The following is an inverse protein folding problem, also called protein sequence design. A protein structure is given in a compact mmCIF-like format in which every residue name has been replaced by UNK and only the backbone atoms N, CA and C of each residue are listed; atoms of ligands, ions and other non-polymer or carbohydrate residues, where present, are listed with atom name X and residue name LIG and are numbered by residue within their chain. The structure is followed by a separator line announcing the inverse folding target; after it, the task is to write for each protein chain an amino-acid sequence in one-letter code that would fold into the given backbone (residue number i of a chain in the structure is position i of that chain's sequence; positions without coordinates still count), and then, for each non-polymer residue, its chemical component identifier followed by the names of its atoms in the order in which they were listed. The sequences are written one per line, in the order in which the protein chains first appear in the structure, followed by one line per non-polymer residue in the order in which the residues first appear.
data_IF_812157872196
#
_entry.id   IF_812157872196
#
_cell.length_a   1.000
_cell.length_b   1.000
_cell.length_c   1.000
_cell.angle_alpha   90.00
_cell.angle_beta   90.00
_cell.angle_gamma   90.00
#
_symmetry.space_group_name_H-M   'P 1'
#
loop_
_entity.id
_entity.type
_entity.pdbx_description
1 polymer ?
#
# COMPACT_ATOMS: atom_id res chain seq x y z
N UNK A 1 8.66 -14.35 -24.56
CA UNK A 1 9.41 -13.50 -23.39
C UNK A 1 8.04 -12.72 -22.47
N UNK A 2 7.53 -12.78 -22.38
CA UNK A 2 6.44 -12.07 -21.44
C UNK A 2 7.01 -10.68 -20.44
N UNK A 3 7.62 -9.80 -21.14
CA UNK A 3 7.99 -8.74 -20.20
C UNK A 3 6.86 -8.58 -18.89
N UNK A 4 7.93 -8.73 -17.69
CA UNK A 4 6.96 -8.62 -16.46
C UNK A 4 7.58 -7.40 -15.92
N UNK A 5 6.68 -6.03 -15.57
CA UNK A 5 6.78 -4.92 -15.70
C UNK A 5 7.98 -4.84 -14.42
N UNK A 6 7.94 -5.64 -13.68
CA UNK A 6 9.20 -6.24 -11.98
C UNK A 6 10.25 -5.84 -12.18
N UNK A 7 11.01 -5.77 -13.64
CA UNK A 7 12.16 -5.26 -13.95
C UNK A 7 12.74 -4.51 -14.76
N UNK A 8 12.08 -3.00 -15.02
CA UNK A 8 11.97 -2.21 -15.75
C UNK A 8 12.61 -0.82 -14.89
N UNK A 9 13.40 -0.36 -15.43
CA UNK A 9 14.51 0.98 -14.75
C UNK A 9 13.87 1.95 -15.28
N UNK A 10 12.20 1.90 -15.42
CA UNK A 10 12.09 3.37 -15.73
C UNK A 10 10.61 3.63 -15.72
N UNK A 11 10.69 2.53 -13.93
CA UNK A 11 9.02 2.67 -13.34
C UNK A 11 8.21 3.91 -12.93
N UNK A 12 9.64 5.36 -12.56
CA UNK A 12 8.44 6.28 -12.39
C UNK A 12 7.91 7.06 -13.35
N UNK A 13 8.24 6.99 -15.16
CA UNK A 13 7.63 7.60 -16.15
C UNK A 13 6.56 6.28 -16.19
N UNK A 14 6.44 5.11 -16.53
CA UNK A 14 5.29 4.43 -16.32
C UNK A 14 4.05 5.10 -15.37
N UNK A 15 4.26 4.95 -14.35
CA UNK A 15 3.25 5.41 -13.39
C UNK A 15 3.05 6.95 -14.00
N UNK A 16 3.70 8.03 -14.15
CA UNK A 16 3.17 9.14 -13.96
C UNK A 16 2.35 9.05 -15.51
N UNK A 17 2.81 8.37 -16.22
CA UNK A 17 2.03 8.16 -17.50
C UNK A 17 0.73 7.64 -17.49
N UNK A 18 0.08 6.65 -16.79
CA UNK A 18 -0.93 6.04 -16.23
C UNK A 18 -2.05 7.35 -15.72
N UNK A 19 -0.76 8.05 -14.29
CA UNK A 19 -1.62 9.28 -13.53
C UNK A 19 -2.38 10.29 -14.81
N UNK A 20 -1.04 10.43 -15.67
CA UNK A 20 -1.46 12.14 -16.36
C UNK A 20 -2.87 11.77 -17.69
N UNK A 21 -2.61 10.42 -18.36
CA UNK A 21 -3.74 9.33 -19.15
C UNK A 21 -5.14 9.55 -18.58
N UNK A 22 -5.10 9.65 -16.84
CA UNK A 22 -5.84 9.24 -16.41
C UNK A 22 -6.47 7.71 -16.28
N UNK A 23 -5.75 6.82 -17.20
CA UNK A 23 -6.20 5.40 -17.01
C UNK A 23 -6.29 4.63 -15.65
N UNK A 24 -5.71 4.82 -14.31
CA UNK A 24 -6.07 5.24 -13.45
C UNK A 24 -7.00 4.86 -12.92
N UNK A 25 -8.08 5.85 -13.33
CA UNK A 25 -9.59 6.19 -12.80
C UNK A 25 -10.28 5.03 -13.33
N UNK A 26 -10.08 4.24 -14.03
CA UNK A 26 -10.66 3.73 -14.96
C UNK A 26 -10.59 1.84 -14.65
N UNK A 27 -9.11 2.08 -13.65
CA UNK A 27 -8.63 0.25 -13.57
C UNK A 27 -8.84 0.20 -11.92
N UNK A 28 -7.52 0.62 -11.11
CA UNK A 28 -7.78 0.54 -10.15
C UNK A 28 -7.83 1.37 -8.92
N UNK A 29 -8.24 2.73 -9.34
CA UNK A 29 -8.73 3.84 -8.58
C UNK A 29 -9.67 3.51 -7.99
N UNK A 30 -10.16 3.55 -6.37
CA UNK A 30 -11.51 4.01 -5.98
C UNK A 30 -11.63 5.22 -5.82
N UNK A 31 -12.73 5.71 -5.87
CA UNK A 31 -12.87 7.41 -5.30
C UNK A 31 -12.91 7.61 -3.61
N UNK A 32 -13.90 5.97 -3.08
CA UNK A 32 -13.71 5.80 -1.64
C UNK A 32 -12.74 4.89 -1.42
N UNK A 33 -12.58 5.26 0.01
CA UNK A 33 -11.48 3.81 0.66
C UNK A 33 -11.99 2.57 0.64
N UNK A 34 -10.77 1.39 0.29
CA UNK A 34 -11.11 0.64 0.38
C UNK A 34 -12.00 -0.14 1.49
N UNK A 35 -13.77 -0.98 1.33
CA UNK A 35 -14.10 -1.47 2.16
C UNK A 35 -13.07 -2.02 3.32
N UNK A 36 -12.38 -3.13 2.70
CA UNK A 36 -11.66 -4.02 3.71
C UNK A 36 -10.30 -3.35 4.57
N UNK A 37 -9.87 -2.01 4.22
CA UNK A 37 -9.23 -1.01 5.16
C UNK A 37 -10.13 -0.48 6.58
N UNK A 38 -11.56 -0.39 5.95
CA UNK A 38 -12.59 0.39 6.49
C UNK A 38 -12.85 -0.80 7.86
N UNK A 39 -13.19 -2.06 7.08
CA UNK A 39 -13.48 -3.61 8.40
C UNK A 39 -11.97 -3.12 8.98
N UNK A 40 -10.87 -3.51 8.98
CA UNK A 40 -9.79 -3.83 9.71
C UNK A 40 -9.27 -2.45 10.80
N UNK A 41 -9.50 -0.89 10.51
CA UNK A 41 -9.79 0.03 11.22
C UNK A 41 -10.70 0.36 12.17
N UNK A 42 -11.72 -0.16 11.93
CA UNK A 42 -12.93 -0.77 12.69
C UNK A 42 -12.90 -1.87 13.87
N UNK A 43 -12.30 -2.88 13.75
CA UNK A 43 -11.83 -3.64 13.98
C UNK A 43 -10.17 -3.51 15.47
N UNK A 44 -9.79 -3.01 14.90
CA UNK A 44 -8.42 -2.38 15.48
C UNK A 44 -8.59 -1.32 16.55
N UNK A 45 -9.85 -0.97 16.12
CA UNK A 45 -9.89 0.56 17.48
C UNK A 45 -8.88 1.68 17.76
N UNK A 46 -7.85 1.81 16.43
CA UNK A 46 -6.99 2.34 17.25
C UNK A 46 -7.09 4.22 17.73
N UNK A 47 -6.33 4.32 18.27
CA UNK A 47 -6.48 5.84 19.34
C UNK A 47 -6.09 6.91 17.54
N UNK A 48 -6.46 7.87 17.70
CA UNK A 48 -6.53 9.00 16.31
C UNK A 48 -4.90 9.79 16.55
N UNK A 49 -3.79 9.40 17.66
CA UNK A 49 -2.58 9.49 17.44
C UNK A 49 -1.66 8.89 17.03
N UNK A 50 -2.63 7.97 16.62
CA UNK A 50 -1.40 7.11 16.11
C UNK A 50 -1.17 7.40 14.51
N UNK A 51 0.46 6.77 13.99
CA UNK A 51 1.32 7.12 12.98
C UNK A 51 0.93 6.40 12.08
N UNK A 52 0.64 6.68 10.76
CA UNK A 52 0.08 5.92 9.35
C UNK A 52 0.93 6.09 8.44
N UNK A 53 1.57 5.18 7.57
CA UNK A 53 2.04 5.03 6.76
C UNK A 53 0.93 4.45 5.54
N UNK A 54 0.91 4.95 4.36
CA UNK A 54 0.48 4.68 3.30
C UNK A 54 1.45 4.32 1.95
N UNK A 55 1.82 2.87 2.03
CA UNK A 55 2.46 2.76 0.53
C UNK A 55 1.89 2.52 -0.65
N UNK A 56 2.90 3.38 -1.49
CA UNK A 56 2.52 3.78 -2.75
C UNK A 56 0.26 4.13 -2.88
N UNK A 57 0.27 5.31 -2.40
CA UNK A 57 -0.72 5.66 -1.90
C UNK A 57 -1.75 6.27 -3.08
N UNK A 58 -0.95 6.29 -4.14
CA UNK A 58 -1.53 6.02 -5.46
C UNK A 58 -2.44 7.64 -6.08
N UNK A 59 -3.77 7.98 -6.13
CA UNK A 59 -4.55 9.11 -5.94
C UNK A 59 -5.37 9.17 -4.80
N UNK A 60 -4.90 8.37 -3.50
CA UNK A 60 -4.96 8.91 -2.06
C UNK A 60 -6.34 8.38 -1.70
N UNK A 61 -7.38 7.70 -1.74
CA UNK A 61 -8.43 7.46 -1.40
C UNK A 61 -8.26 6.89 -0.12
N UNK A 62 -7.31 5.98 0.25
CA UNK A 62 -7.21 5.18 1.47
C UNK A 62 -6.29 6.11 2.38
N UNK A 63 -5.54 7.12 1.96
CA UNK A 63 -4.63 7.86 2.45
C UNK A 63 -5.80 9.13 3.77
N UNK A 64 -6.44 9.56 2.23
CA UNK A 64 -7.61 10.67 2.70
C UNK A 64 -8.79 9.73 3.85
N UNK A 65 -9.02 9.08 3.60
CA UNK A 65 -9.91 8.25 4.66
C UNK A 65 -9.02 8.51 6.14
N UNK A 66 -7.77 7.75 5.83
CA UNK A 66 -6.80 7.64 7.43
C UNK A 66 -7.10 9.32 7.99
N UNK A 67 -6.46 10.26 6.71
CA UNK A 67 -6.40 11.67 7.27
C UNK A 67 -7.73 11.79 8.48
N UNK A 68 -9.24 11.91 7.67
CA UNK A 68 -10.26 12.08 8.23
C UNK A 68 -10.72 11.26 9.39
N UNK A 69 -10.29 9.85 9.56
CA UNK A 69 -10.28 9.59 11.09
C UNK A 69 -9.00 10.26 11.97
N UNK A 70 -8.62 10.91 11.54
CA UNK A 70 -7.87 11.70 12.60
C UNK A 70 -6.42 11.69 13.12
N UNK A 71 -6.06 10.71 11.89
CA UNK A 71 -4.78 9.94 12.32
C UNK A 71 -3.64 10.63 11.75
N UNK A 72 -2.28 11.02 12.42
CA UNK A 72 -1.39 10.95 11.32
C UNK A 72 -0.40 10.64 10.28
N UNK A 73 -0.97 10.78 9.39
CA UNK A 73 -0.73 10.41 8.09
C UNK A 73 0.46 10.27 6.84
N UNK A 74 0.89 9.89 6.51
CA UNK A 74 2.22 9.89 5.91
C UNK A 74 1.68 8.93 4.31
N UNK A 75 2.15 9.60 3.40
CA UNK A 75 1.90 8.89 1.94
C UNK A 75 2.97 9.02 1.11
N UNK A 76 3.70 7.74 0.61
CA UNK A 76 4.73 7.39 0.34
C UNK A 76 4.18 6.91 -1.46
N UNK A 77 3.96 7.61 -2.46
CA UNK A 77 4.28 6.89 -4.08
C UNK A 77 5.84 7.51 -4.71
N UNK A 78 5.80 6.36 -5.65
CA UNK A 78 6.86 6.71 -6.50
C UNK A 78 6.60 8.05 -7.45
N UNK A 79 5.41 8.27 -7.68
CA UNK A 79 4.94 9.08 -8.60
C UNK A 79 4.76 10.33 -8.32
N UNK A 80 5.50 11.13 -8.37
CA UNK A 80 4.74 12.51 -8.33
C UNK A 80 3.73 13.45 -8.88
N UNK A 81 3.04 12.80 -10.12
CA UNK A 81 1.92 13.15 -10.49
C UNK A 81 0.81 12.47 -9.35
N UNK A 82 0.99 11.12 -8.68
CA UNK A 82 0.07 10.79 -7.42
C UNK A 82 0.04 11.77 -6.51
N UNK A 83 1.61 11.70 -5.89
CA UNK A 83 1.04 12.97 -5.10
C UNK A 83 0.48 14.06 -4.93
N UNK A 84 0.94 14.62 -6.27
CA UNK A 84 0.35 16.15 -6.59
C UNK A 84 -1.08 15.75 -6.57
N UNK A 85 -1.74 14.68 -7.04
CA UNK A 85 -3.19 14.46 -6.75
C UNK A 85 -3.84 14.17 -5.40
N UNK A 86 -3.06 13.83 -4.63
CA UNK A 86 -3.25 13.46 -3.00
C UNK A 86 -3.26 14.51 -2.63
N UNK A 87 -2.28 15.76 -2.82
CA UNK A 87 -2.21 17.30 -2.21
C UNK A 87 -3.46 17.96 -2.51
N UNK A 88 -4.35 17.67 -3.74
CA UNK A 88 -4.63 18.94 -4.05
C UNK A 88 -6.45 17.81 -3.26
N UNK A 89 -6.72 16.56 -3.03
CA UNK A 89 -7.24 16.25 -2.59
C UNK A 89 -7.55 16.11 -1.39
N UNK A 90 -6.16 16.35 -0.18
CA UNK A 90 -6.16 16.62 1.06
C UNK A 90 -6.54 18.50 1.14
N UNK A 91 -5.84 18.87 -0.11
CA UNK A 91 -6.59 20.35 0.34
C UNK A 91 -8.06 20.93 0.20
N UNK A 92 -8.22 20.08 -0.61
CA UNK A 92 -10.38 20.61 -1.39
C UNK A 92 -10.94 19.74 0.14
N UNK A 93 -10.88 19.38 1.25
CA UNK A 93 -10.74 18.87 2.33
C UNK A 93 -10.02 19.39 3.46
N UNK A 94 -9.44 20.09 3.73
CA UNK A 94 -8.65 21.03 4.81
C UNK A 94 -7.80 19.66 5.41
N UNK A 95 -7.55 18.62 4.65
CA UNK A 95 -7.01 17.73 5.16
C UNK A 95 -5.43 17.71 5.64
N UNK A 96 -4.41 17.40 6.37
CA UNK A 96 -3.27 17.33 6.39
C UNK A 96 -2.58 15.99 6.41
N UNK A 97 -1.24 15.53 5.50
CA UNK A 97 -1.06 14.58 5.28
C UNK A 97 0.73 14.95 5.27
N UNK A 98 1.69 14.08 5.41
CA UNK A 98 2.94 13.87 5.86
C UNK A 98 3.22 13.23 3.82
N UNK A 99 3.61 14.05 2.82
CA UNK A 99 3.84 13.56 1.65
C UNK A 99 5.05 13.20 1.00
N UNK A 100 5.26 12.21 0.76
CA UNK A 100 6.43 11.92 0.03
C UNK A 100 6.88 11.09 -1.32
N UNK A 101 8.03 11.63 -2.40
CA UNK A 101 7.82 11.33 -3.67
C UNK A 101 9.17 10.25 -3.38
N UNK A 102 9.12 9.12 -3.86
CA UNK A 102 10.38 7.91 -3.90
C UNK A 102 9.75 6.70 -3.98
N UNK A 103 10.94 5.26 -4.46
CA UNK A 103 10.76 4.37 -4.29
C UNK A 103 10.87 3.54 -2.60
N UNK A 104 10.15 3.32 -2.29
CA UNK A 104 10.35 2.22 -1.29
C UNK A 104 11.30 1.46 -1.16
N UNK A 105 12.04 0.57 -2.17
CA UNK A 105 12.76 -0.08 -2.22
C UNK A 105 14.32 0.41 -1.83
N UNK A 106 14.41 2.29 -2.20
CA UNK A 106 15.69 2.83 -2.24
C UNK A 106 15.67 3.65 -1.15
N UNK A 107 14.04 3.98 -0.02
CA UNK A 107 14.28 5.18 0.75
C UNK A 107 14.01 4.64 1.86
N UNK A 108 14.76 5.80 3.20
CA UNK A 108 14.86 5.40 4.23
C UNK A 108 13.93 6.02 4.88
N UNK A 109 12.89 5.46 5.65
CA UNK A 109 12.04 5.60 6.42
C UNK A 109 12.80 6.96 7.36
N UNK A 110 14.09 6.89 7.35
CA UNK A 110 14.89 7.56 9.38
C UNK A 110 14.16 6.36 9.78
N UNK A 111 14.26 7.17 11.21
CA UNK A 111 13.81 7.00 12.91
C UNK A 111 11.94 7.13 12.86
N UNK A 112 11.23 7.07 11.75
CA UNK A 112 10.15 7.09 12.06
C UNK A 112 9.37 5.98 12.24
N UNK A 113 8.70 5.26 13.33
CA UNK A 113 8.04 4.73 13.67
C UNK A 113 6.61 4.42 13.58
N UNK A 114 5.73 3.54 12.62
CA UNK A 114 4.23 3.81 12.63
C UNK A 114 3.67 2.52 13.23
N UNK A 115 2.21 2.88 13.78
CA UNK A 115 1.48 2.14 14.48
C UNK A 115 0.34 0.93 13.36
N UNK A 116 0.51 1.70 12.44
CA UNK A 116 -0.18 1.06 11.19
C UNK A 116 0.53 1.08 9.27
N UNK A 117 0.92 0.59 9.22
CA UNK A 117 1.04 0.29 7.27
C UNK A 117 0.04 -0.14 6.87
N UNK A 118 -0.67 0.74 5.69
CA UNK A 118 -1.67 0.36 4.35
C UNK A 118 -0.46 -0.02 3.25
N UNK A 119 -0.97 -0.81 3.06
CA UNK A 119 -0.13 -1.17 1.14
C UNK A 119 -1.47 -2.10 0.24
N UNK A 120 -1.88 -0.85 -0.44
CA UNK A 120 -3.30 -1.21 -1.17
C UNK A 120 -2.61 -1.56 -2.51
N UNK A 121 -1.59 -2.50 -3.47
CA UNK A 121 -1.33 -3.00 -3.96
C UNK A 121 0.34 -2.54 -4.82
N UNK A 122 0.76 -1.72 -3.66
CA UNK A 122 2.36 -1.98 -3.64
C UNK A 122 3.23 -2.65 -4.15
N UNK A 123 3.29 -3.78 -3.26
CA UNK A 123 4.09 -4.86 -2.78
C UNK A 123 4.00 -5.72 -4.02
N UNK A 124 2.69 -6.04 -4.75
CA UNK A 124 2.29 -6.87 -5.76
C UNK A 124 3.29 -6.30 -7.11
N UNK A 125 3.53 -5.14 -7.61
CA UNK A 125 4.48 -4.37 -8.24
C UNK A 125 5.91 -4.74 -8.22
N UNK A 126 5.95 -5.48 -7.01
CA UNK A 126 7.66 -5.29 -6.46
C UNK A 126 8.03 -6.79 -6.80
N UNK A 127 9.12 -6.98 -7.90
CA UNK A 127 10.05 -8.10 -8.23
C UNK A 127 10.20 -9.37 -7.05
N UNK A 128 9.67 -10.78 -7.44
CA UNK A 128 10.10 -11.57 -6.11
C UNK A 128 11.88 -11.08 -5.10
N UNK A 129 12.38 -11.24 -6.14
CA UNK A 129 13.93 -10.37 -6.06
C UNK A 129 14.24 -9.29 -5.25
N UNK A 130 13.75 -8.93 -5.18
CA UNK A 130 13.47 -7.25 -4.23
C UNK A 130 12.53 -6.99 -3.15
N UNK A 131 11.14 -8.17 -3.42
CA UNK A 131 10.49 -8.25 -1.90
C UNK A 131 10.98 -8.68 -0.75
N UNK A 132 11.96 -8.78 -0.35
CA UNK A 132 12.88 -9.26 0.95
C UNK A 132 13.43 -7.47 1.15
N UNK A 133 14.08 -6.90 0.21
CA UNK A 133 13.95 -5.14 0.72
C UNK A 133 12.69 -4.62 1.07
N UNK A 134 11.59 -4.80 0.14
CA UNK A 134 10.68 -4.01 0.99
C UNK A 134 9.82 -4.37 2.37
N UNK A 135 10.28 -5.79 2.57
CA UNK A 135 9.90 -6.53 3.85
C UNK A 135 11.00 -5.97 5.24
N UNK A 136 12.38 -5.99 4.71
CA UNK A 136 13.27 -5.19 5.77
C UNK A 136 12.89 -3.67 5.73
N UNK A 137 12.66 -3.02 4.72
CA UNK A 137 12.26 -1.21 4.89
C UNK A 137 10.69 -1.42 6.11
N UNK A 138 9.78 -2.40 5.61
CA UNK A 138 8.43 -2.34 6.34
C UNK A 138 8.29 -2.63 7.54
N UNK A 139 9.00 -3.76 7.88
CA UNK A 139 9.38 -4.16 8.87
C UNK A 139 9.87 -2.90 10.08
N UNK A 140 11.02 -2.49 9.75
CA UNK A 140 11.92 -1.48 10.54
C UNK A 140 10.77 -0.03 10.60
N UNK A 141 10.19 -0.08 9.87
CA UNK A 141 9.04 1.37 10.08
C UNK A 141 8.48 0.75 10.93
N UNK A 142 7.10 -0.50 10.79
CA UNK A 142 5.83 -0.88 11.54
C UNK A 142 7.05 -1.14 13.14
N UNK A 143 6.27 -0.14 14.29
CA UNK A 143 6.09 0.00 15.91
C UNK A 143 6.32 -1.80 16.61
N UNK A 144 7.03 -2.09 17.18
CA UNK A 144 6.52 -2.84 18.02
C UNK A 144 4.61 -3.21 18.40
N UNK A 145 4.01 -4.09 18.22
CA UNK A 145 2.78 -4.23 18.62
C UNK A 145 1.98 -3.15 17.38
N UNK A 146 2.38 -3.00 16.31
CA UNK A 146 1.95 -1.92 14.93
C UNK A 146 1.67 -2.94 13.72
N UNK A 147 0.87 -2.78 12.80
CA UNK A 147 0.22 -3.46 11.67
C UNK A 147 1.10 -2.99 10.89
N UNK A 148 0.72 -4.18 9.98
CA UNK A 148 0.53 -4.10 8.47
C UNK A 148 -0.89 -4.68 7.54
N UNK A 149 -1.34 -3.36 7.19
CA UNK A 149 -2.33 -3.87 6.39
C UNK A 149 -1.78 -4.38 4.96
N UNK A 150 -2.20 -5.53 4.22
CA UNK A 150 -1.35 -5.81 3.24
C UNK A 150 -2.47 -6.53 2.15
N UNK A 151 -3.03 -5.73 1.13
CA UNK A 151 -3.47 -5.88 0.13
C UNK A 151 -3.18 -6.14 -1.41
N UNK A 152 -3.17 -7.10 -2.26
CA UNK A 152 -2.37 -7.38 -3.17
C UNK A 152 -3.15 -8.49 -4.34
N UNK A 153 -3.17 -8.57 -5.84
CA UNK A 153 -3.45 -9.17 -6.72
C UNK A 153 -3.34 -10.43 -6.16
N UNK A 154 -4.81 -11.39 -6.89
CA UNK A 154 -4.33 -12.97 -6.15
C UNK A 154 -4.17 -13.68 -7.62
N UNK A 155 -4.46 -13.23 -8.89
CA UNK A 155 -3.85 -13.75 -10.44
C UNK A 155 -2.64 -13.09 -10.39
N UNK A 156 -1.73 -13.95 -11.41
CA UNK A 156 -0.85 -13.03 -12.08
C UNK A 156 -1.15 -12.46 -13.45
N UNK A 157 -0.42 -11.33 -13.60
CA UNK A 157 -0.16 -10.43 -14.89
C UNK A 157 0.55 -9.69 -15.40
N UNK A 158 0.32 -9.09 -16.30
CA UNK A 158 1.48 -8.06 -16.96
C UNK A 158 2.51 -7.43 -16.32
N UNK A 159 1.73 -6.77 -15.06
CA UNK A 159 1.77 -5.51 -13.89
C UNK A 159 1.94 -6.29 -12.69
N UNK A 160 1.81 -7.22 -12.23
CA UNK A 160 1.53 -7.37 -11.10
C UNK A 160 1.96 -8.93 -11.23
N UNK A 161 2.49 -9.29 -9.57
CA UNK A 161 2.61 -10.80 -8.98
C UNK A 161 1.64 -11.09 -8.44
N UNK A 162 0.73 -12.01 -7.68
CA UNK A 162 0.41 -12.49 -6.72
C UNK A 162 1.09 -12.53 -5.26
N UNK A 163 0.20 -12.33 -4.55
CA UNK A 163 0.54 -12.26 -3.13
C UNK A 163 0.41 -13.76 -2.56
N UNK A 164 0.79 -14.59 -2.03
CA UNK A 164 0.60 -15.88 -1.84
C UNK A 164 1.55 -15.87 -0.33
N UNK A 165 0.56 -16.82 0.13
CA UNK A 165 0.66 -17.13 2.08
C UNK A 165 1.90 -17.25 2.32
N UNK A 166 2.22 -18.08 1.53
CA UNK A 166 3.85 -18.88 2.47
C UNK A 166 5.03 -17.64 1.85
N UNK A 167 4.82 -17.04 0.61
CA UNK A 167 5.82 -16.01 0.91
C UNK A 167 5.68 -14.80 1.79
N UNK A 168 4.42 -14.24 1.88
CA UNK A 168 4.10 -13.69 3.04
C UNK A 168 4.83 -14.05 4.55
N UNK A 169 4.36 -15.70 4.67
CA UNK A 169 5.18 -15.95 6.31
C UNK A 169 6.84 -15.51 5.81
N UNK A 170 7.45 -16.14 4.83
CA UNK A 170 9.00 -16.03 4.72
C UNK A 170 9.10 -14.41 5.02
N UNK A 171 8.49 -13.55 3.92
CA UNK A 171 8.54 -11.99 4.55
C UNK A 171 8.41 -11.82 5.49
N UNK A 172 7.44 -12.07 6.40
CA UNK A 172 7.53 -11.25 7.81
C UNK A 172 7.21 -12.40 8.41
N UNK A 173 8.26 -13.19 8.73
CA UNK A 173 8.69 -14.36 9.73
C UNK A 173 8.22 -14.64 11.42
N UNK A 174 7.51 -15.42 11.71
CA UNK A 174 7.23 -15.91 12.97
C UNK A 174 7.70 -15.43 14.62
N UNK A 175 8.75 -15.07 14.40
CA UNK A 175 9.58 -14.93 15.25
C UNK A 175 9.67 -13.39 15.21
N UNK A 176 8.89 -12.30 14.76
CA UNK A 176 8.92 -10.88 14.51
C UNK A 176 7.92 -10.79 14.59
N UNK A 177 6.64 -11.75 13.62
CA UNK A 177 5.92 -10.89 13.24
C UNK A 177 4.41 -12.30 13.79
N UNK A 178 3.57 -11.62 13.38
CA UNK A 178 1.89 -12.77 13.86
C UNK A 178 1.34 -12.51 12.63
N UNK A 179 1.29 -13.54 11.78
CA UNK A 179 0.00 -13.35 10.49
C UNK A 179 -1.23 -13.54 11.22
N UNK A 180 -2.23 -12.66 10.99
CA UNK A 180 -3.23 -12.79 11.35
C UNK A 180 -4.59 -12.84 11.01
N UNK A 181 -4.13 -13.30 9.54
CA UNK A 181 -5.27 -14.00 9.00
C UNK A 181 -4.87 -13.44 7.35
N UNK A 182 -5.03 -14.44 6.39
CA UNK A 182 -4.76 -14.30 5.08
C UNK A 182 -6.40 -14.90 4.20
N UNK A 183 -6.39 -14.27 3.16
CA UNK A 183 -7.71 -14.22 2.89
C UNK A 183 -8.25 -14.05 1.37
N UNK A 184 -8.91 -14.53 0.69
CA UNK A 184 -9.08 -14.02 -0.78
C UNK A 184 -10.08 -13.18 -0.92
N UNK A 185 -10.22 -12.23 -1.71
CA UNK A 185 -11.59 -11.41 -2.30
C UNK A 185 -11.63 -11.37 -3.70
N UNK A 186 -13.18 -11.29 -4.27
CA UNK A 186 -13.67 -11.39 -5.51
C UNK A 186 -14.88 -9.78 -5.27
N UNK A 187 -14.22 -9.20 -5.97
CA UNK A 187 -14.91 -7.77 -6.28
C UNK A 187 -15.99 -7.97 -7.74
N UNK A 188 -16.87 -8.07 -7.73
CA UNK A 188 -18.41 -8.13 -8.65
C UNK A 188 -18.21 -6.93 -9.42
N UNK A 189 -17.23 -6.50 -10.11
CA UNK A 189 -16.85 -4.91 -11.33
C UNK A 189 -16.66 -5.85 -12.21
N UNK A 190 -16.55 -4.64 -13.65
CA UNK A 190 -16.24 -5.42 -14.32
C UNK A 190 -14.71 -5.94 -15.17
N UNK A 191 -13.91 -5.28 -14.14
CA UNK A 191 -12.74 -5.93 -14.39
C UNK A 191 -12.47 -7.32 -12.97
N UNK A 192 -13.63 -7.96 -12.51
CA UNK A 192 -13.78 -8.52 -11.98
C UNK A 192 -12.27 -9.01 -10.60
N UNK A 193 -11.63 -8.16 -10.52
CA UNK A 193 -10.66 -8.35 -9.53
C UNK A 193 -10.91 -8.90 -8.60
N UNK A 194 -9.82 -10.05 -8.79
CA UNK A 194 -9.65 -10.96 -7.14
C UNK A 194 -8.77 -10.85 -6.83
N UNK A 195 -8.49 -10.57 -5.61
CA UNK A 195 -7.36 -10.20 -4.58
C UNK A 195 -7.21 -11.43 -3.44
N UNK A 196 -5.77 -10.63 -2.70
CA UNK A 196 -5.91 -11.32 -1.62
C UNK A 196 -5.59 -10.17 -0.58
N UNK A 197 -5.95 -10.21 0.45
CA UNK A 197 -5.59 -9.62 2.02
C UNK A 197 -4.79 -10.13 3.27
N UNK A 198 -4.20 -9.66 3.68
CA UNK A 198 -3.51 -10.38 5.05
C UNK A 198 -3.65 -9.29 5.69
N UNK A 199 -3.71 -9.12 7.30
CA UNK A 199 -3.04 -8.28 8.38
C UNK A 199 -2.10 -9.19 9.42
N UNK A 200 -1.16 -8.17 9.35
CA UNK A 200 0.33 -8.68 10.20
C UNK A 200 0.57 -7.62 11.40
N UNK A 201 0.51 -8.05 12.46
CA UNK A 201 1.31 -7.52 13.57
C UNK A 201 2.84 -7.82 14.08
N UNK A 202 3.51 -6.82 14.06
CA UNK A 202 5.12 -6.73 14.63
C UNK A 202 4.71 -7.17 16.00
N UNK A 203 5.53 -8.46 16.36
CA UNK A 203 5.27 -8.66 17.91
C UNK A 203 6.45 -7.68 18.74
#
# INVERSE_FOLDING_TARGET
MTKTWAGEENKVSLWDDMYKSGHYKQTWSLEFPSPELIGVLMALDMPKENKCLDVGCGSGADLEHLAEKGFDVTGLDISPIAINIVQKRLEAKNLKAKLLVGDILNMSLGNEKFNFVADRGCLHHIANEKRNIYADVIGKAIKPGGYLFLRGCRIEGKMWIPLEPDEINQLFPAEKFKNLGFDHFKYDAPSAIRGAITLIRKL
#
